data_IF_695900453317
#
_entry.id   IF_695900453317
#
_cell.length_a   1.000
_cell.length_b   1.000
_cell.length_c   1.000
_cell.angle_alpha   90.00
_cell.angle_beta   90.00
_cell.angle_gamma   90.00
#
_symmetry.space_group_name_H-M   'P 1'
#
loop_
_entity.id
_entity.type
_entity.pdbx_description
1 polymer ?
#
# COMPACT_ATOMS: atom_id res chain seq x y z
N UNK A 1 -21.88 -5.24 -6.42
CA UNK A 1 -22.51 -4.10 -7.13
C UNK A 1 -21.66 -4.40 -8.33
N UNK A 2 -21.75 -4.73 -9.73
CA UNK A 2 -21.29 -4.35 -11.10
C UNK A 2 -21.59 -3.22 -11.53
N UNK A 3 -20.22 -3.24 -12.54
CA UNK A 3 -19.58 -2.35 -12.55
C UNK A 3 -20.34 -1.80 -14.28
N UNK A 4 -21.09 -0.69 -14.25
CA UNK A 4 -22.27 -0.32 -16.07
C UNK A 4 -21.00 0.56 -16.69
N UNK A 5 -20.44 0.53 -17.46
CA UNK A 5 -19.50 1.37 -18.54
C UNK A 5 -20.69 1.35 -19.64
N UNK A 6 -21.08 2.53 -20.09
CA UNK A 6 -21.95 3.17 -21.29
C UNK A 6 -20.46 4.05 -21.99
N UNK A 7 -19.68 3.11 -22.31
CA UNK A 7 -18.90 3.52 -23.44
C UNK A 7 -18.01 3.21 -24.82
N UNK A 8 -18.58 3.45 -25.88
CA UNK A 8 -18.56 2.74 -27.64
C UNK A 8 -17.09 2.27 -27.31
N UNK A 9 -16.04 3.27 -26.66
CA UNK A 9 -14.52 3.02 -27.09
C UNK A 9 -14.39 2.11 -25.89
N UNK A 10 -14.76 2.35 -24.65
CA UNK A 10 -14.20 1.19 -23.80
C UNK A 10 -14.97 -0.50 -24.36
N UNK A 11 -16.16 -0.81 -24.83
CA UNK A 11 -16.55 -1.98 -25.24
C UNK A 11 -15.57 -2.33 -26.65
N UNK A 12 -15.37 -1.31 -27.67
CA UNK A 12 -14.42 -1.58 -28.52
C UNK A 12 -13.05 -2.12 -27.90
N UNK A 13 -12.31 -1.66 -27.42
CA UNK A 13 -10.77 -1.83 -26.44
C UNK A 13 -11.28 -2.95 -26.07
N UNK A 14 -12.14 -3.12 -24.66
CA UNK A 14 -12.55 -4.47 -24.02
C UNK A 14 -12.35 -5.91 -25.65
N UNK A 15 -13.01 -5.30 -26.47
CA UNK A 15 -13.12 -6.64 -27.72
C UNK A 15 -11.75 -6.84 -28.16
N UNK A 16 -10.98 -5.84 -28.53
CA UNK A 16 -9.90 -6.10 -29.04
C UNK A 16 -8.92 -6.90 -28.40
N UNK A 17 -8.81 -6.42 -26.77
CA UNK A 17 -7.79 -7.23 -26.01
C UNK A 17 -8.61 -8.55 -25.88
N UNK A 18 -9.79 -8.77 -25.89
CA UNK A 18 -10.06 -10.35 -25.60
C UNK A 18 -10.13 -10.99 -26.76
N UNK A 19 -10.28 -10.35 -27.96
CA UNK A 19 -9.75 -11.50 -29.59
C UNK A 19 -8.17 -11.58 -29.33
N UNK A 20 -7.43 -10.31 -28.92
CA UNK A 20 -6.03 -10.69 -29.19
C UNK A 20 -4.95 -11.75 -28.24
N UNK A 21 -5.91 -11.88 -27.09
CA UNK A 21 -5.56 -12.47 -25.82
C UNK A 21 -6.04 -14.37 -25.86
N UNK A 22 -7.37 -14.25 -26.69
CA UNK A 22 -8.35 -15.79 -26.70
C UNK A 22 -8.94 -15.54 -25.60
N UNK A 23 -9.23 -14.36 -24.46
CA UNK A 23 -9.89 -14.64 -23.08
C UNK A 23 -11.35 -14.49 -23.60
N UNK A 24 -12.38 -13.92 -22.60
CA UNK A 24 -13.42 -14.30 -22.55
C UNK A 24 -13.27 -11.89 -22.06
N UNK A 25 -14.61 -11.54 -22.69
CA UNK A 25 -14.69 -9.75 -22.57
C UNK A 25 -14.53 -9.69 -21.31
N UNK A 26 -15.32 -10.29 -20.02
CA UNK A 26 -15.25 -10.13 -18.95
C UNK A 26 -13.21 -10.49 -18.19
N UNK A 27 -13.28 -11.43 -18.54
CA UNK A 27 -11.31 -11.85 -17.99
C UNK A 27 -10.68 -10.91 -18.55
N UNK A 28 -10.72 -10.69 -20.05
CA UNK A 28 -9.81 -9.48 -20.82
C UNK A 28 -9.98 -7.87 -19.97
N UNK A 29 -11.10 -7.71 -19.56
CA UNK A 29 -11.24 -6.73 -18.83
C UNK A 29 -10.71 -6.24 -17.58
N UNK A 30 -11.16 -7.26 -16.72
CA UNK A 30 -10.49 -7.78 -15.05
C UNK A 30 -9.05 -7.57 -14.72
N UNK A 31 -8.69 -8.45 -16.27
CA UNK A 31 -6.78 -8.54 -16.32
C UNK A 31 -6.53 -6.96 -16.36
N UNK A 32 -6.72 -6.51 -17.46
CA UNK A 32 -6.87 -4.84 -18.08
C UNK A 32 -6.15 -3.97 -16.87
N UNK A 33 -7.61 -4.46 -16.30
CA UNK A 33 -7.78 -3.40 -15.22
C UNK A 33 -6.96 -4.17 -13.74
N UNK A 34 -6.46 -5.12 -13.48
CA UNK A 34 -5.34 -5.53 -12.61
C UNK A 34 -3.95 -4.96 -13.02
N UNK A 35 -3.70 -5.39 -14.25
CA UNK A 35 -2.16 -4.53 -14.59
C UNK A 35 -2.36 -2.80 -14.45
N UNK A 36 -3.35 -2.47 -14.94
CA UNK A 36 -3.29 -0.82 -14.81
C UNK A 36 -2.78 -0.28 -13.08
N UNK A 37 -4.18 -1.31 -12.32
CA UNK A 37 -3.53 -0.68 -11.17
C UNK A 37 -2.09 -1.29 -10.18
N UNK A 38 -1.72 -2.13 -10.94
CA UNK A 38 -0.50 -2.67 -10.09
C UNK A 38 0.65 -1.77 -11.07
N UNK A 39 0.32 -1.25 -12.14
CA UNK A 39 1.31 -0.24 -13.15
C UNK A 39 1.64 1.11 -11.77
N UNK A 40 -0.28 1.19 -11.41
CA UNK A 40 -0.11 2.54 -10.27
C UNK A 40 0.23 2.77 -9.43
N UNK A 41 0.08 1.42 -8.65
CA UNK A 41 0.63 1.33 -7.50
C UNK A 41 2.25 0.95 -7.36
N UNK A 42 3.08 0.55 -8.00
CA UNK A 42 4.57 0.65 -8.74
C UNK A 42 4.41 1.73 -8.24
N UNK A 43 4.49 2.63 -9.42
CA UNK A 43 4.55 4.09 -9.30
C UNK A 43 3.64 4.95 -8.42
N UNK A 44 3.21 4.57 -7.55
CA UNK A 44 3.00 5.57 -6.44
C UNK A 44 3.68 5.07 -5.45
N UNK A 45 4.79 4.24 -5.09
CA UNK A 45 5.74 3.04 -4.04
C UNK A 45 5.17 2.61 -3.09
N UNK A 46 5.02 1.87 -2.21
CA UNK A 46 4.72 2.17 -1.01
C UNK A 46 4.10 2.99 -0.53
N UNK A 47 2.87 3.39 -0.05
CA UNK A 47 2.19 4.72 0.59
C UNK A 47 3.43 4.91 1.76
N UNK A 48 3.91 5.80 2.24
CA UNK A 48 4.81 6.22 3.29
C UNK A 48 3.83 6.08 4.38
N UNK A 49 2.32 6.06 5.11
CA UNK A 49 1.44 6.10 5.75
C UNK A 49 1.82 4.42 6.06
N UNK A 50 1.73 3.06 4.90
CA UNK A 50 2.10 1.88 5.03
C UNK A 50 3.01 1.49 5.85
N UNK A 51 4.30 2.19 5.13
CA UNK A 51 6.02 1.87 5.66
C UNK A 51 6.06 2.37 7.11
N UNK A 52 5.45 3.47 7.48
CA UNK A 52 5.14 3.74 8.45
C UNK A 52 5.24 2.34 10.17
N UNK A 53 3.46 2.02 9.40
CA UNK A 53 2.92 1.71 10.16
C UNK A 53 3.50 0.64 10.08
N UNK A 54 4.44 -0.49 9.31
CA UNK A 54 4.97 -1.76 8.77
C UNK A 54 6.63 -1.85 10.25
N UNK A 55 7.54 -0.45 10.12
CA UNK A 55 8.34 -0.14 11.08
C UNK A 55 7.58 -0.32 12.03
N UNK A 56 6.55 0.61 12.63
CA UNK A 56 5.52 0.93 14.14
C UNK A 56 5.56 -0.39 14.74
N UNK A 57 4.52 -1.72 14.08
CA UNK A 57 4.77 -3.03 14.16
C UNK A 57 5.56 -3.81 14.22
N UNK A 58 6.81 -3.50 13.64
CA UNK A 58 8.11 -4.38 14.10
C UNK A 58 8.76 -3.53 15.25
N UNK A 59 8.77 -2.32 15.48
CA UNK A 59 9.10 -1.84 16.90
C UNK A 59 8.29 -2.54 17.97
N UNK A 60 7.17 -2.64 17.66
CA UNK A 60 6.36 -2.63 19.01
C UNK A 60 6.36 -4.07 19.63
N UNK A 61 6.58 -4.79 18.31
CA UNK A 61 6.85 -6.42 19.11
C UNK A 61 8.09 -7.53 19.16
N UNK A 62 9.15 -6.00 19.82
CA UNK A 62 10.56 -5.80 20.01
C UNK A 62 10.21 -6.21 21.78
N UNK A 63 11.37 -7.10 22.51
CA UNK A 63 10.74 -7.57 24.07
C UNK A 63 11.68 -6.10 24.29
N UNK A 64 11.03 -5.05 25.75
CA UNK A 64 11.25 -4.68 26.11
C UNK A 64 12.73 -4.68 26.84
N UNK A 65 13.68 -4.66 26.78
CA UNK A 65 15.23 -4.83 27.37
C UNK A 65 15.47 -3.79 28.44
N UNK A 66 15.03 -2.60 28.33
CA UNK A 66 15.40 -1.81 29.56
C UNK A 66 13.68 -0.85 29.96
N UNK A 67 13.54 -1.09 31.11
CA UNK A 67 12.68 -0.72 31.62
C UNK A 67 12.41 0.74 32.46
N UNK A 68 13.28 1.69 32.13
CA UNK A 68 13.83 2.73 32.57
C UNK A 68 12.60 3.76 32.01
N UNK A 69 12.16 4.77 32.33
CA UNK A 69 11.32 5.57 31.93
C UNK A 69 12.52 6.59 30.59
N UNK A 70 11.70 7.01 29.78
CA UNK A 70 12.97 8.06 28.91
C UNK A 70 13.66 9.26 29.85
N UNK A 71 13.37 9.95 31.06
CA UNK A 71 13.53 10.50 31.76
C UNK A 71 14.81 10.17 32.45
N UNK A 72 14.83 8.57 32.76
CA UNK A 72 15.79 7.79 33.51
C UNK A 72 16.98 7.56 32.89
N UNK A 73 16.24 7.09 31.62
CA UNK A 73 17.49 7.11 30.24
C UNK A 73 18.31 8.19 30.09
N UNK A 74 17.66 9.20 29.93
CA UNK A 74 18.36 10.57 29.44
C UNK A 74 19.60 10.92 30.53
N UNK A 75 18.90 10.63 31.85
CA UNK A 75 19.67 11.31 32.70
C UNK A 75 20.01 12.61 33.29
N UNK A 76 18.75 13.41 33.02
CA UNK A 76 18.62 14.43 32.91
C UNK A 76 17.65 14.85 34.11
N UNK A 77 18.29 15.82 34.96
CA UNK A 77 17.08 16.19 35.67
C UNK A 77 16.02 17.53 35.26
N UNK A 78 15.23 17.83 35.87
CA UNK A 78 13.73 19.08 35.38
C UNK A 78 14.75 20.10 34.61
N UNK A 79 16.34 20.76 35.02
CA UNK A 79 16.83 21.92 34.44
C UNK A 79 17.66 21.58 33.32
N UNK A 80 17.89 20.33 33.05
CA UNK A 80 18.50 19.38 32.11
C UNK A 80 19.94 19.47 32.11
N UNK A 81 20.39 19.08 33.52
CA UNK A 81 21.55 19.03 34.31
C UNK A 81 21.59 17.24 34.68
N UNK A 82 23.07 16.42 33.91
CA UNK A 82 23.24 15.64 34.21
C UNK A 82 22.76 15.26 36.01
N UNK A 83 22.48 14.26 35.71
CA UNK A 83 22.19 13.80 37.70
C UNK A 83 23.54 12.43 38.32
#
# INVERSE_FOLDING_TARGET
>A
MALSIKDPEADRLAREVAKATGESLTTAVVQSLRERLARVRRMRGPRLGEELLKIGRRCARLAVKDKRSADEIIGYDEHGLPR
#
